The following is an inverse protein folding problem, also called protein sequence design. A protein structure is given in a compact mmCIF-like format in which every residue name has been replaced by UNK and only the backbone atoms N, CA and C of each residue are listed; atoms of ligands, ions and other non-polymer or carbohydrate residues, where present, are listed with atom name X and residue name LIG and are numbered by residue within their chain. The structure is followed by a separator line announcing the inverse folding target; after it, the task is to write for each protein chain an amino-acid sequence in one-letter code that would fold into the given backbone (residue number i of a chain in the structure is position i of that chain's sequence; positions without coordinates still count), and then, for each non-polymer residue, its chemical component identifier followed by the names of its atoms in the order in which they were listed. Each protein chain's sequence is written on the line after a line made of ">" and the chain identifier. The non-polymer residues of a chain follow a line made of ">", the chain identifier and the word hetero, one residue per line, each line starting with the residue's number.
data_IF_119329373215
#
_entry.id   IF_119329373215
#
_cell.length_a   1.000
_cell.length_b   1.000
_cell.length_c   1.000
_cell.angle_alpha   90.00
_cell.angle_beta   90.00
_cell.angle_gamma   90.00
#
_symmetry.space_group_name_H-M   'P 1'
#
loop_
_entity.id
_entity.type
_entity.pdbx_description
1 polymer ?
#
# COMPACT_ATOMS: atom_id res chain seq x y z
N UNK A 1 -29.40 20.97 -7.73
CA UNK A 1 -28.19 20.81 -8.22
C UNK A 1 -27.09 21.31 -7.50
N UNK A 2 -27.15 22.46 -6.80
CA UNK A 2 -25.63 21.98 -6.04
C UNK A 2 -25.45 21.65 -4.36
N UNK A 3 -26.89 21.02 -4.12
CA UNK A 3 -26.86 20.51 -2.88
C UNK A 3 -26.09 18.70 -3.27
N UNK A 4 -26.37 18.45 -4.61
CA UNK A 4 -26.03 16.89 -4.91
C UNK A 4 -24.41 17.41 -4.98
N UNK A 5 -24.04 18.70 -5.82
CA UNK A 5 -22.20 18.69 -5.67
C UNK A 5 -21.65 18.13 -4.50
N UNK A 6 -22.37 18.84 -3.60
CA UNK A 6 -22.02 19.00 -1.88
C UNK A 6 -22.19 17.64 -1.16
N UNK A 7 -23.10 16.89 -1.76
CA UNK A 7 -23.61 15.75 -1.12
C UNK A 7 -22.22 14.76 -1.63
N UNK A 8 -22.05 14.92 -3.07
CA UNK A 8 -20.68 13.95 -3.35
C UNK A 8 -19.74 14.01 -2.90
N UNK A 9 -19.42 15.32 -2.79
CA UNK A 9 -17.85 16.01 -2.15
C UNK A 9 -17.55 15.58 -0.90
N UNK A 10 -18.88 15.14 -0.15
CA UNK A 10 -18.93 14.59 1.01
C UNK A 10 -18.43 12.64 1.08
N UNK A 11 -19.28 12.43 0.28
CA UNK A 11 -19.02 10.99 0.06
C UNK A 11 -17.51 11.03 -0.72
N UNK A 12 -16.95 11.42 -1.37
CA UNK A 12 -15.69 11.67 -1.89
C UNK A 12 -14.74 11.27 -0.56
N UNK A 13 -14.44 12.48 0.27
CA UNK A 13 -14.50 12.26 1.68
C UNK A 13 -14.47 11.51 2.72
N UNK A 14 -15.47 10.61 2.71
CA UNK A 14 -16.27 9.83 3.63
C UNK A 14 -14.65 7.94 2.66
N UNK A 15 -14.93 8.41 1.36
CA UNK A 15 -14.15 7.01 0.72
C UNK A 15 -12.73 7.37 0.95
N UNK A 16 -12.27 8.63 1.33
CA UNK A 16 -11.42 9.24 1.30
C UNK A 16 -10.29 8.44 2.08
N UNK A 17 -11.55 8.65 3.59
CA UNK A 17 -11.02 8.33 5.00
C UNK A 17 -10.98 6.56 5.11
N UNK A 18 -12.09 6.15 4.47
CA UNK A 18 -11.90 5.02 4.66
C UNK A 18 -10.41 4.01 3.45
N UNK A 19 -10.29 5.06 2.82
CA UNK A 19 -8.94 4.72 2.16
C UNK A 19 -7.30 4.57 3.02
N UNK A 20 -7.52 5.26 4.08
CA UNK A 20 -6.19 5.16 5.52
C UNK A 20 -6.29 3.99 5.58
N UNK A 21 -6.74 2.71 5.36
CA UNK A 21 -6.92 1.29 5.95
C UNK A 21 -6.42 0.45 4.61
N UNK A 22 -5.18 1.16 4.32
CA UNK A 22 -4.50 0.47 3.27
C UNK A 22 -3.80 -0.81 3.48
N UNK A 23 -3.07 -0.92 4.47
CA UNK A 23 -2.69 -2.09 5.46
C UNK A 23 -3.87 -2.94 5.40
N UNK A 24 -4.18 -3.93 4.38
CA UNK A 24 -5.60 -5.12 4.18
C UNK A 24 -5.00 -6.16 3.28
N UNK A 25 -6.12 -7.63 3.62
CA UNK A 25 -5.60 -8.49 2.65
C UNK A 25 -5.93 -8.45 1.67
N UNK A 26 -7.11 -7.43 1.02
CA UNK A 26 -7.06 -7.18 -0.09
C UNK A 26 -6.00 -6.26 -0.90
N UNK A 27 -5.54 -5.34 -0.62
CA UNK A 27 -4.39 -4.93 -1.24
C UNK A 27 -2.99 -5.66 -0.77
N UNK A 28 -3.00 -6.76 -0.26
CA UNK A 28 -2.09 -7.48 0.40
C UNK A 28 -2.38 -8.81 -1.29
N UNK A 29 -3.12 -9.29 -1.80
CA UNK A 29 -3.48 -9.92 -2.44
C UNK A 29 -3.57 -9.27 -3.79
N UNK A 30 -3.15 -8.38 -4.01
CA UNK A 30 -3.00 -7.80 -5.13
C UNK A 30 -1.80 -7.69 -5.60
N UNK A 31 -0.94 -7.89 -4.51
CA UNK A 31 0.98 -7.75 -4.63
C UNK A 31 1.13 -9.30 -5.60
N UNK A 32 2.10 -8.91 -6.51
CA UNK A 32 2.69 -10.01 -7.23
C UNK A 32 4.10 -10.15 -7.74
N UNK A 33 4.74 -11.17 -7.65
CA UNK A 33 6.29 -10.98 -7.72
C UNK A 33 6.57 -10.75 -9.10
N UNK A 34 7.67 -9.93 -9.40
CA UNK A 34 7.64 -9.21 -10.93
C UNK A 34 6.85 -7.63 -10.64
N UNK A 35 6.19 -7.35 -9.87
CA UNK A 35 5.65 -6.26 -9.71
C UNK A 35 6.29 -5.34 -10.02
N UNK A 36 6.37 -3.78 -10.43
CA UNK A 36 7.54 -2.88 -9.81
C UNK A 36 7.22 -2.07 -8.53
N UNK A 37 7.75 -1.09 -8.29
CA UNK A 37 7.83 -0.34 -6.78
C UNK A 37 7.11 0.49 -7.16
N UNK A 38 6.97 1.30 -8.21
CA UNK A 38 5.49 1.80 -8.79
C UNK A 38 4.16 1.73 -8.65
N UNK A 39 4.24 0.29 -9.11
CA UNK A 39 3.11 -0.40 -8.85
C UNK A 39 2.45 -0.44 -7.44
N UNK A 40 3.16 -1.33 -6.60
CA UNK A 40 3.06 -1.49 -5.64
C UNK A 40 2.58 -0.09 -4.67
N UNK A 41 3.69 1.09 -4.85
CA UNK A 41 3.55 2.01 -4.01
C UNK A 41 1.74 2.85 -4.45
N UNK A 42 1.56 2.78 -5.35
CA UNK A 42 0.16 3.01 -6.48
C UNK A 42 -1.11 1.83 -5.26
N UNK A 43 -0.79 0.94 -5.23
CA UNK A 43 -1.55 0.24 -4.36
C UNK A 43 -1.70 0.23 -2.94
N UNK A 44 -0.44 0.32 -2.47
CA UNK A 44 -0.36 0.46 -1.28
C UNK A 44 -0.05 1.69 -0.15
N UNK A 45 -0.13 3.01 -1.15
CA UNK A 45 0.84 4.06 -0.98
C UNK A 45 2.06 3.93 0.02
N UNK A 46 2.51 4.89 0.65
CA UNK A 46 3.73 5.35 0.88
C UNK A 46 3.98 4.25 2.53
N UNK A 47 5.33 3.68 2.48
CA UNK A 47 5.62 2.68 3.08
C UNK A 47 5.86 3.18 4.23
N UNK A 48 5.60 2.97 5.65
CA UNK A 48 6.03 3.69 7.15
C UNK A 48 7.65 3.65 7.16
N UNK A 49 8.56 2.35 6.37
CA UNK A 49 9.57 2.38 6.42
C UNK A 49 10.52 1.56 4.75
N UNK A 50 11.56 2.22 4.64
CA UNK A 50 12.50 1.61 3.89
C UNK A 50 13.38 1.37 3.90
N UNK A 51 14.55 0.11 3.37
CA UNK A 51 15.75 0.10 3.80
C UNK A 51 16.36 -0.36 2.43
N UNK A 52 17.59 0.60 1.86
CA UNK A 52 18.09 0.20 0.70
C UNK A 52 19.20 -0.69 0.63
N UNK A 53 19.74 -1.31 -0.03
CA UNK A 53 20.83 -1.96 0.02
C UNK A 53 21.41 -2.42 -1.16
N UNK A 54 22.75 -2.19 -1.78
CA UNK A 54 23.19 -2.59 -2.98
C UNK A 54 21.95 -3.15 -3.90
N UNK A 55 21.06 -2.68 -4.51
CA UNK A 55 19.81 -2.44 -5.52
C UNK A 55 18.67 -3.14 -4.75
N UNK A 56 19.07 -3.76 -3.58
CA UNK A 56 17.85 -4.30 -3.22
C UNK A 56 17.08 -3.50 -2.00
N UNK A 57 15.94 -3.64 -1.97
CA UNK A 57 14.97 -2.39 -0.95
C UNK A 57 13.88 -3.27 -0.18
N UNK A 58 13.84 -2.97 1.05
CA UNK A 58 12.81 -4.13 1.65
C UNK A 58 12.28 -2.43 2.72
N UNK A 59 10.97 -2.82 2.24
CA UNK A 59 9.34 -1.93 2.35
C UNK A 59 9.02 -2.19 3.71
N UNK A 60 8.26 -1.61 4.17
CA UNK A 60 7.24 -2.55 4.95
C UNK A 60 6.16 -1.65 5.64
N UNK A 61 5.12 -2.00 5.83
CA UNK A 61 3.65 -1.02 5.98
C UNK A 61 3.17 -1.65 7.00
N UNK A 62 3.06 -0.43 8.31
CA UNK A 62 2.51 -0.71 9.32
C UNK A 62 3.13 -1.16 10.28
N UNK A 63 2.87 -1.77 11.86
CA UNK A 63 3.45 -2.11 12.81
C UNK A 63 4.27 -3.81 12.60
N UNK A 64 4.48 -3.43 14.26
CA UNK A 64 5.69 -4.82 14.44
C UNK A 64 4.01 -6.05 14.57
N UNK A 65 2.85 -5.63 14.72
CA UNK A 65 1.93 -6.63 15.12
C UNK A 65 1.24 -6.95 13.55
N UNK A 66 0.94 -5.84 13.32
CA UNK A 66 -0.05 -5.63 11.55
C UNK A 66 1.16 -5.43 10.70
N UNK A 67 1.03 -6.17 9.62
CA UNK A 67 2.21 -4.90 8.49
C UNK A 67 2.32 -6.16 7.35
N UNK A 68 2.93 -5.49 6.28
CA UNK A 68 3.05 -6.31 5.17
C UNK A 68 4.48 -5.61 5.01
N UNK A 69 5.09 -6.62 4.33
CA UNK A 69 6.82 -6.42 4.19
C UNK A 69 6.90 -7.13 2.71
N UNK A 70 7.81 -6.14 1.93
CA UNK A 70 8.00 -6.21 0.41
C UNK A 70 9.11 -6.34 -0.03
N UNK A 71 10.00 -7.10 -0.28
CA UNK A 71 11.37 -6.82 -0.74
C UNK A 71 11.32 -6.82 -2.20
N UNK A 72 12.65 -5.85 -2.44
CA UNK A 72 12.30 -5.54 -4.02
C UNK A 72 13.67 -5.65 -4.25
N UNK A 73 14.26 -6.16 -5.44
CA UNK A 73 15.26 -5.91 -6.50
C UNK A 73 15.43 -5.03 -7.34
N UNK A 74 16.22 -4.60 -7.65
CA UNK A 74 16.36 -3.31 -9.43
C UNK A 74 14.82 -2.98 -9.65
N UNK A 75 13.99 -2.52 -8.17
CA UNK A 75 12.60 -1.69 -8.22
C UNK A 75 11.70 -3.17 -8.67
N UNK A 76 11.63 -4.06 -8.65
CA UNK A 76 10.70 -5.37 -8.94
C UNK A 76 10.89 -6.26 -7.75
N UNK A 77 9.35 -6.52 -7.50
CA UNK A 77 8.84 -7.42 -6.37
C UNK A 77 9.52 -8.69 -6.38
N UNK A 78 10.68 -9.24 -5.44
CA UNK A 78 11.01 -10.86 -5.39
C UNK A 78 10.56 -11.18 -4.20
N UNK A 79 9.84 -10.77 -3.42
CA UNK A 79 9.13 -11.60 -2.11
C UNK A 79 8.04 -10.64 -1.58
N UNK A 80 6.87 -11.39 -0.65
CA UNK A 80 6.79 -9.99 0.09
C UNK A 80 5.55 -11.00 1.22
N UNK A 81 5.47 -10.73 2.46
CA UNK A 81 4.59 -11.33 3.54
C UNK A 81 3.87 -10.54 3.89
N UNK A 82 2.91 -10.72 4.78
CA UNK A 82 2.22 -10.19 5.84
C UNK A 82 2.24 -10.77 7.38
N UNK A 83 1.57 -9.95 7.87
CA UNK A 83 1.61 -10.36 9.54
C UNK A 83 0.29 -9.49 10.28
N UNK A 84 -0.52 -10.36 10.81
CA UNK A 84 -1.78 -9.82 11.50
C UNK A 84 -2.72 -9.46 10.56
N UNK A 85 -2.47 -9.76 9.23
CA UNK A 85 -4.32 -9.07 8.29
C UNK A 85 -5.14 -10.23 8.53
#
# INVERSE_FOLDING_TARGET
>A
MKNKVITFLLCGLLLFLGGCSKLNKENYDKLKIGMSYNEVIAIMGDADSCDAVMGAKNCIWGTSTKNITVKFMADNVVFFDSKGL
#
